data_IF_929305711470
#
_entry.id   IF_929305711470
#
_cell.length_a   1.000
_cell.length_b   1.000
_cell.length_c   1.000
_cell.angle_alpha   90.00
_cell.angle_beta   90.00
_cell.angle_gamma   90.00
#
_symmetry.space_group_name_H-M   'P 1'
#
loop_
_entity.id
_entity.type
_entity.pdbx_description
1 polymer ?
#
# COMPACT_ATOMS: atom_id res chain seq x y z
N UNK A 1 -55.96 23.03 61.66
CA UNK A 1 -55.16 24.72 61.21
C UNK A 1 -53.84 24.31 61.54
N UNK A 2 -52.89 24.28 60.09
CA UNK A 2 -51.99 24.19 59.96
C UNK A 2 -50.98 22.78 60.25
N UNK A 3 -50.30 22.41 59.25
CA UNK A 3 -49.13 23.14 58.47
C UNK A 3 -48.58 21.94 57.76
N UNK A 4 -48.28 21.19 56.15
CA UNK A 4 -46.78 21.94 55.05
C UNK A 4 -45.44 22.24 56.45
N UNK A 5 -44.88 21.32 55.75
CA UNK A 5 -44.28 20.53 54.61
C UNK A 5 -43.36 19.31 54.38
N UNK A 6 -43.66 18.22 53.63
CA UNK A 6 -42.06 18.05 52.70
C UNK A 6 -41.90 17.07 52.06
N UNK A 7 -41.39 17.20 50.69
CA UNK A 7 -40.80 16.23 49.92
C UNK A 7 -41.43 14.79 49.44
N UNK A 8 -41.95 14.38 48.35
CA UNK A 8 -41.46 13.70 47.44
C UNK A 8 -40.14 13.68 46.66
N UNK A 9 -39.59 12.50 46.54
CA UNK A 9 -38.67 12.12 45.57
C UNK A 9 -39.01 11.37 44.39
N UNK A 10 -39.10 11.98 42.95
CA UNK A 10 -39.51 10.99 41.77
C UNK A 10 -38.18 10.64 41.14
N UNK A 11 -38.31 9.63 41.33
CA UNK A 11 -37.26 8.81 40.35
C UNK A 11 -37.47 8.45 38.81
N UNK A 12 -36.44 9.24 37.98
CA UNK A 12 -36.57 8.82 36.80
C UNK A 12 -35.63 7.24 36.31
N UNK A 13 -36.28 6.92 34.94
CA UNK A 13 -35.73 5.68 34.61
C UNK A 13 -34.31 5.48 33.96
N UNK A 14 -33.41 4.84 34.22
CA UNK A 14 -32.27 4.65 33.81
C UNK A 14 -32.05 4.31 32.48
N UNK A 15 -31.25 5.14 32.03
CA UNK A 15 -30.19 4.84 30.63
C UNK A 15 -29.66 3.65 30.31
N UNK A 16 -30.17 2.94 28.93
CA UNK A 16 -29.38 1.58 29.01
C UNK A 16 -27.45 1.83 28.79
N UNK A 17 -26.75 1.12 29.30
CA UNK A 17 -25.03 1.08 28.72
C UNK A 17 -24.84 0.55 28.20
N UNK A 18 -24.27 0.83 26.59
CA UNK A 18 -23.87 0.34 25.68
C UNK A 18 -22.04 -0.10 26.27
N UNK A 19 -21.43 -1.74 25.62
CA UNK A 19 -20.47 -2.05 26.02
C UNK A 19 -19.17 -1.90 25.09
N UNK A 20 -18.04 -1.16 25.52
CA UNK A 20 -16.87 -1.02 24.63
C UNK A 20 -16.51 -2.57 24.15
N UNK A 21 -16.38 -2.13 23.02
CA UNK A 21 -15.72 -3.60 22.24
C UNK A 21 -14.58 -3.07 21.48
N UNK A 22 -13.54 -3.82 22.50
CA UNK A 22 -12.12 -3.82 21.95
C UNK A 22 -11.97 -4.32 20.73
N UNK A 23 -10.53 -3.48 20.13
CA UNK A 23 -9.86 -3.84 19.30
C UNK A 23 -8.97 -5.18 19.58
N UNK A 24 -8.82 -6.07 18.51
CA UNK A 24 -7.23 -6.88 18.99
C UNK A 24 -6.15 -6.48 18.50
N UNK A 25 -5.34 -6.32 18.85
CA UNK A 25 -3.59 -6.12 18.97
C UNK A 25 -3.16 -7.00 17.97
N UNK A 26 -1.92 -7.39 17.31
CA UNK A 26 -1.29 -8.29 16.25
C UNK A 26 -0.64 -8.98 17.43
N UNK A 27 -0.87 -10.36 17.09
CA UNK A 27 0.45 -11.78 17.96
C UNK A 27 1.81 -11.73 17.37
N UNK A 28 2.55 -11.49 18.61
CA UNK A 28 3.99 -11.28 18.50
C UNK A 28 4.19 -13.21 18.14
N UNK A 29 4.76 -14.12 17.86
CA UNK A 29 5.63 -15.35 18.14
C UNK A 29 7.18 -14.95 18.68
N UNK A 30 7.51 -15.20 19.83
CA UNK A 30 8.68 -15.39 20.33
C UNK A 30 9.36 -17.19 20.40
N UNK A 31 10.23 -17.41 20.09
CA UNK A 31 11.03 -18.63 20.55
C UNK A 31 11.18 -19.01 22.06
N UNK A 32 11.44 -20.17 22.42
CA UNK A 32 12.16 -20.85 23.61
C UNK A 32 12.25 -22.65 23.38
N UNK A 33 13.24 -22.94 23.78
CA UNK A 33 13.22 -24.30 23.79
C UNK A 33 13.28 -24.61 25.82
N UNK A 34 14.11 -25.44 26.26
CA UNK A 34 14.87 -26.77 25.79
C UNK A 34 15.17 -28.24 25.50
N UNK A 35 15.85 -29.26 25.86
CA UNK A 35 16.09 -30.65 26.82
C UNK A 35 16.49 -31.60 25.39
N UNK A 36 17.04 -32.36 25.30
CA UNK A 36 17.78 -33.43 25.96
C UNK A 36 17.05 -34.57 26.26
N UNK A 37 17.78 -35.80 25.83
CA UNK A 37 19.01 -36.46 25.69
C UNK A 37 19.28 -37.92 24.80
N UNK A 38 20.58 -38.01 24.21
CA UNK A 38 21.55 -39.43 24.05
C UNK A 38 20.93 -39.88 22.54
N UNK A 39 22.32 -40.15 22.04
CA UNK A 39 23.49 -40.76 22.58
C UNK A 39 24.14 -42.03 21.65
N UNK A 40 25.08 -42.03 20.82
CA UNK A 40 26.04 -43.53 21.03
C UNK A 40 27.29 -42.69 19.75
N UNK A 41 28.77 -43.15 20.32
CA UNK A 41 29.61 -42.84 19.19
C UNK A 41 30.27 -44.12 18.75
N UNK A 42 30.94 -44.44 18.01
CA UNK A 42 31.37 -45.37 17.61
C UNK A 42 32.78 -44.88 16.38
N UNK A 43 34.11 -45.22 17.24
CA UNK A 43 35.32 -44.88 16.44
C UNK A 43 36.57 -45.99 16.44
N UNK A 44 36.94 -45.73 14.88
CA UNK A 44 39.09 -46.04 14.95
C UNK A 44 39.15 -45.22 14.24
N UNK A 45 40.53 -44.25 14.69
CA UNK A 45 41.85 -45.21 15.00
C UNK A 45 42.35 -45.33 13.21
N UNK A 46 43.75 -44.97 12.98
CA UNK A 46 44.60 -44.23 13.78
C UNK A 46 45.57 -43.43 12.42
N UNK A 47 45.98 -42.50 13.02
CA UNK A 47 47.21 -41.79 11.84
C UNK A 47 48.40 -41.69 12.31
N UNK A 48 49.83 -41.88 11.32
CA UNK A 48 50.98 -42.30 11.47
C UNK A 48 51.51 -42.99 10.15
N UNK A 49 52.53 -42.31 9.60
CA UNK A 49 53.28 -41.24 9.38
C UNK A 49 54.23 -41.00 8.27
N UNK A 50 55.21 -40.22 8.07
CA UNK A 50 56.63 -39.28 7.53
C UNK A 50 56.29 -39.33 6.53
N UNK A 51 56.79 -38.52 5.72
CA UNK A 51 57.32 -38.12 4.22
C UNK A 51 59.12 -38.38 4.58
N UNK A 52 59.62 -38.37 3.23
CA UNK A 52 59.59 -37.51 2.26
C UNK A 52 59.78 -38.21 0.95
N UNK A 53 60.66 -37.76 -0.53
CA UNK A 53 61.46 -35.88 -0.90
C UNK A 53 60.58 -35.68 -2.63
N UNK A 54 61.10 -34.63 -3.29
CA UNK A 54 61.39 -34.40 -4.49
C UNK A 54 59.98 -34.68 -5.52
N UNK A 55 60.00 -33.98 -6.62
CA UNK A 55 60.33 -33.02 -7.41
C UNK A 55 59.74 -31.88 -8.25
N UNK A 56 60.64 -30.84 -8.63
CA UNK A 56 59.32 -29.58 -9.23
C UNK A 56 58.65 -29.68 -10.31
N UNK A 57 57.33 -28.99 -10.02
CA UNK A 57 57.05 -28.73 -11.86
C UNK A 57 55.97 -27.66 -11.37
N UNK A 58 55.73 -26.96 -12.76
CA UNK A 58 55.33 -25.33 -12.48
C UNK A 58 53.64 -25.22 -12.97
N UNK A 59 53.09 -24.37 -12.40
CA UNK A 59 52.09 -23.69 -12.69
C UNK A 59 52.06 -23.64 -14.18
N UNK A 60 51.23 -22.89 -14.86
CA UNK A 60 49.83 -22.76 -14.16
C UNK A 60 48.26 -22.80 -14.84
N UNK A 61 47.01 -22.96 -13.96
CA UNK A 61 45.70 -22.69 -14.34
C UNK A 61 44.74 -22.68 -13.32
N UNK A 62 44.77 -21.38 -12.66
CA UNK A 62 43.86 -20.85 -11.49
C UNK A 62 43.02 -19.65 -11.41
N UNK A 63 41.54 -19.63 -11.43
CA UNK A 63 40.82 -18.70 -11.59
C UNK A 63 40.98 -17.35 -11.06
N UNK A 64 41.35 -15.93 -12.11
CA UNK A 64 41.53 -14.17 -10.85
C UNK A 64 40.21 -14.21 -10.45
N UNK A 65 40.00 -14.18 -8.98
CA UNK A 65 39.08 -14.12 -8.01
C UNK A 65 38.63 -12.00 -8.27
N UNK A 66 37.82 -12.36 -7.76
CA UNK A 66 37.33 -10.46 -7.43
C UNK A 66 38.04 -9.89 -7.01
N UNK A 67 37.74 -8.62 -8.07
CA UNK A 67 38.59 -7.17 -7.65
C UNK A 67 37.24 -6.26 -7.32
N UNK A 68 37.23 -5.80 -5.99
CA UNK A 68 36.29 -4.91 -6.34
C UNK A 68 36.93 -3.43 -6.25
N UNK A 69 35.84 -2.84 -6.94
CA UNK A 69 36.39 -1.03 -7.01
C UNK A 69 35.31 -0.65 -6.75
N UNK A 70 35.61 0.52 -5.40
CA UNK A 70 35.21 1.90 -5.23
C UNK A 70 35.35 3.07 -6.22
N UNK A 71 34.28 3.84 -5.64
CA UNK A 71 34.52 5.32 -6.43
C UNK A 71 34.94 5.89 -7.82
N UNK A 72 33.75 5.99 -8.59
CA UNK A 72 33.70 6.76 -9.81
C UNK A 72 32.86 7.53 -9.92
N UNK A 73 32.63 9.35 -9.87
CA UNK A 73 31.68 9.88 -9.45
C UNK A 73 32.04 10.49 -11.29
N UNK A 74 31.10 10.14 -11.81
CA UNK A 74 30.95 10.14 -13.30
C UNK A 74 29.88 11.74 -13.81
N UNK A 75 30.46 12.82 -13.87
CA UNK A 75 29.63 13.57 -13.86
C UNK A 75 29.18 13.24 -15.79
N UNK A 76 27.25 13.44 -15.42
CA UNK A 76 26.79 13.04 -16.70
C UNK A 76 26.34 14.45 -17.57
N UNK A 77 27.30 14.04 -19.06
CA UNK A 77 26.89 14.96 -19.67
C UNK A 77 25.27 15.52 -20.42
N UNK A 78 24.44 16.34 -20.95
CA UNK A 78 23.73 16.42 -21.35
C UNK A 78 22.83 15.68 -22.37
N UNK A 79 23.86 14.94 -22.67
CA UNK A 79 23.20 13.76 -23.58
C UNK A 79 22.72 12.61 -23.33
N UNK A 80 23.85 12.38 -21.84
CA UNK A 80 22.52 11.24 -21.14
C UNK A 80 21.15 11.20 -20.72
N UNK A 81 20.50 12.38 -20.55
CA UNK A 81 19.42 12.69 -20.41
C UNK A 81 18.36 12.61 -21.29
N UNK A 82 18.65 13.18 -22.33
CA UNK A 82 17.87 12.97 -23.34
C UNK A 82 17.83 11.30 -24.22
N UNK A 83 18.87 10.71 -24.02
CA UNK A 83 18.64 9.01 -24.27
C UNK A 83 17.68 8.19 -23.00
N UNK A 84 17.72 8.77 -21.78
CA UNK A 84 16.78 8.30 -20.57
C UNK A 84 15.51 8.10 -20.91
N UNK A 85 14.91 9.53 -21.00
CA UNK A 85 13.27 9.77 -21.22
C UNK A 85 13.13 8.83 -22.41
N UNK A 86 13.79 8.89 -23.77
CA UNK A 86 13.41 8.12 -24.99
C UNK A 86 13.27 6.60 -24.72
N UNK A 87 13.71 6.00 -23.66
CA UNK A 87 13.82 4.78 -23.25
C UNK A 87 12.58 4.66 -22.09
N UNK A 88 12.77 5.49 -21.39
CA UNK A 88 11.42 5.62 -20.35
C UNK A 88 9.78 5.76 -21.20
N UNK A 89 9.65 6.58 -22.06
CA UNK A 89 8.64 6.72 -23.32
C UNK A 89 8.23 5.32 -23.89
N UNK A 90 9.17 4.62 -24.35
CA UNK A 90 9.26 3.51 -25.04
C UNK A 90 8.95 2.30 -24.00
N UNK A 91 9.30 2.17 -22.86
CA UNK A 91 8.73 1.41 -21.81
C UNK A 91 7.39 1.53 -21.11
N UNK A 92 6.87 2.66 -21.22
CA UNK A 92 5.24 3.00 -20.98
C UNK A 92 4.78 2.27 -22.26
N UNK A 93 5.06 2.22 -23.29
CA UNK A 93 4.25 1.73 -24.62
C UNK A 93 4.20 0.16 -24.46
N UNK A 94 5.25 -0.37 -23.81
CA UNK A 94 5.35 -1.77 -23.99
C UNK A 94 5.25 -2.60 -22.59
N UNK A 95 5.08 -1.86 -21.39
CA UNK A 95 4.32 -2.25 -20.25
C UNK A 95 2.87 -2.02 -19.58
N UNK A 96 2.24 -1.50 -20.60
CA UNK A 96 0.88 -1.02 -20.78
C UNK A 96 -0.25 -2.31 -20.44
N UNK A 97 -1.00 -2.42 -20.03
CA UNK A 97 -1.74 -3.28 -19.96
C UNK A 97 -2.50 -3.48 -21.65
N UNK A 98 -2.69 -4.55 -22.19
CA UNK A 98 -3.30 -4.66 -23.25
C UNK A 98 -4.56 -4.55 -23.39
N UNK A 99 -5.65 -4.00 -21.78
CA UNK A 99 -7.52 -3.48 -22.07
C UNK A 99 -7.44 -2.52 -21.79
N UNK A 100 -6.73 -1.91 -20.76
CA UNK A 100 -6.88 -0.99 -20.48
C UNK A 100 -5.69 0.33 -21.00
N UNK A 101 -4.72 0.03 -21.61
CA UNK A 101 -3.84 0.88 -21.88
C UNK A 101 -2.87 1.54 -21.19
N UNK A 102 -3.27 1.64 -19.88
CA UNK A 102 -2.21 2.57 -18.57
C UNK A 102 -0.93 1.37 -18.45
N UNK A 103 -0.38 2.09 -17.82
CA UNK A 103 0.76 0.87 -16.69
C UNK A 103 -0.18 0.60 -15.60
N UNK A 104 0.07 -0.65 -15.27
CA UNK A 104 -0.22 -1.32 -14.07
C UNK A 104 0.01 -0.66 -12.28
N UNK A 105 -0.83 -0.60 -11.73
CA UNK A 105 -0.63 0.07 -10.56
C UNK A 105 -0.56 -1.53 -9.65
N UNK A 106 -0.59 -2.02 -9.75
CA UNK A 106 -0.44 -3.79 -8.96
C UNK A 106 -0.67 -5.22 -9.68
N UNK A 107 -0.41 -6.36 -8.99
CA UNK A 107 -0.27 -6.84 -9.90
C UNK A 107 -0.29 -7.41 -11.19
N UNK A 108 0.49 -7.99 -12.09
CA UNK A 108 0.80 -7.79 -13.53
C UNK A 108 1.13 -9.55 -14.09
N UNK A 109 -0.07 -9.90 -14.96
CA UNK A 109 -0.57 -11.07 -15.07
C UNK A 109 -0.14 -11.31 -17.05
N UNK A 110 0.08 -12.32 -17.47
CA UNK A 110 1.18 -12.37 -18.65
C UNK A 110 0.53 -13.57 -18.66
N UNK A 111 -0.12 -13.76 -20.65
CA UNK A 111 -0.78 -15.04 -21.33
C UNK A 111 0.42 -15.75 -21.75
N UNK A 112 0.01 -16.99 -21.74
CA UNK A 112 1.46 -18.20 -22.18
C UNK A 112 2.41 -17.09 -23.45
N UNK A 113 1.32 -16.39 -24.35
CA UNK A 113 2.08 -15.74 -25.74
C UNK A 113 2.84 -14.22 -25.27
N UNK A 114 3.05 -14.03 -23.92
CA UNK A 114 3.32 -12.30 -23.54
C UNK A 114 2.91 -11.49 -23.31
N UNK A 115 1.32 -11.08 -23.55
CA UNK A 115 0.47 -10.11 -23.46
C UNK A 115 -0.01 -10.40 -21.54
N UNK A 116 0.34 -8.75 -21.34
CA UNK A 116 0.16 -8.20 -20.48
C UNK A 116 -1.38 -7.62 -20.04
N UNK A 117 -1.53 -8.12 -18.64
CA UNK A 117 -3.13 -7.74 -18.58
C UNK A 117 -2.58 -7.18 -16.58
N UNK A 118 -3.02 -5.78 -16.44
CA UNK A 118 -3.44 -5.22 -15.13
C UNK A 118 -4.33 -6.61 -14.55
N UNK A 119 -4.13 -6.66 -12.88
CA UNK A 119 -5.17 -7.63 -12.05
C UNK A 119 -6.44 -7.34 -12.46
N UNK A 120 -7.12 -5.75 -12.32
CA UNK A 120 -8.25 -5.73 -12.48
C UNK A 120 -8.65 -6.18 -13.84
N UNK A 121 -8.45 -5.97 -15.25
CA UNK A 121 -8.77 -6.44 -16.32
C UNK A 121 -8.72 -7.59 -17.03
N UNK A 122 -7.43 -8.36 -15.65
CA UNK A 122 -7.61 -9.99 -16.06
C UNK A 122 -8.78 -10.53 -14.94
N UNK A 123 -9.14 -9.69 -13.87
CA UNK A 123 -10.24 -10.48 -13.21
C UNK A 123 -11.90 -10.14 -14.04
N UNK A 124 -11.73 -8.96 -14.63
CA UNK A 124 -12.80 -8.65 -15.81
C UNK A 124 -12.69 -9.68 -16.64
N UNK A 125 -11.87 -9.81 -17.33
CA UNK A 125 -11.89 -11.10 -18.59
C UNK A 125 -12.22 -12.23 -18.07
N UNK A 126 -11.81 -12.87 -16.90
CA UNK A 126 -12.30 -13.79 -16.62
C UNK A 126 -13.95 -14.07 -16.07
N UNK A 127 -14.64 -12.87 -15.68
CA UNK A 127 -16.00 -12.78 -15.38
C UNK A 127 -16.89 -12.42 -16.09
N UNK A 128 -16.39 -11.66 -17.08
CA UNK A 128 -17.28 -11.85 -18.33
C UNK A 128 -17.35 -12.47 -19.43
N UNK A 129 -16.66 -13.66 -19.45
CA UNK A 129 -16.35 -15.31 -19.75
C UNK A 129 -17.38 -15.64 -19.02
N UNK A 130 -17.30 -16.02 -17.87
CA UNK A 130 -18.59 -16.89 -16.54
C UNK A 130 -19.64 -15.68 -17.03
N UNK A 131 -19.97 -15.09 -17.09
CA UNK A 131 -21.50 -14.11 -17.11
C UNK A 131 -21.57 -14.41 -18.63
N UNK A 132 -21.10 -15.56 -19.84
CA UNK A 132 -21.58 -15.68 -20.87
C UNK A 132 -21.39 -17.25 -21.47
N UNK A 133 -21.06 -17.48 -20.48
CA UNK A 133 -20.63 -19.32 -20.08
C UNK A 133 -19.43 -19.40 -21.47
N UNK A 134 -18.78 -18.48 -21.88
CA UNK A 134 -17.63 -18.72 -22.59
C UNK A 134 -16.25 -18.97 -22.13
N UNK A 135 -15.26 -19.85 -22.65
CA UNK A 135 -14.05 -19.91 -21.82
C UNK A 135 -13.25 -18.57 -22.20
N UNK A 136 -12.60 -18.16 -21.22
CA UNK A 136 -11.82 -16.23 -21.35
C UNK A 136 -10.64 -16.73 -22.13
N UNK A 137 -10.22 -15.73 -23.26
CA UNK A 137 -9.36 -16.09 -24.34
C UNK A 137 -8.35 -14.55 -23.74
N UNK A 138 -6.94 -14.52 -24.33
CA UNK A 138 -6.50 -12.88 -24.19
C UNK A 138 -6.77 -12.05 -25.41
N UNK A 139 -7.16 -10.90 -25.26
CA UNK A 139 -7.83 -10.13 -26.97
C UNK A 139 -7.17 -9.77 -27.35
N UNK A 140 -5.62 -10.08 -27.53
CA UNK A 140 -4.84 -9.69 -28.10
C UNK A 140 -4.54 -11.18 -28.90
N UNK A 141 -3.91 -11.67 -28.83
CA UNK A 141 -3.73 -13.13 -29.46
C UNK A 141 -4.86 -14.60 -29.09
N UNK A 142 -5.98 -14.38 -28.25
CA UNK A 142 -6.84 -14.93 -28.71
C UNK A 142 -6.89 -16.86 -27.55
N UNK A 143 -5.84 -16.84 -26.85
CA UNK A 143 -5.09 -18.03 -26.31
C UNK A 143 -6.04 -18.04 -25.43
N UNK A 144 -6.39 -19.37 -24.26
CA UNK A 144 -7.09 -19.32 -23.51
C UNK A 144 -6.14 -18.93 -22.48
N UNK A 145 -6.82 -17.81 -21.33
CA UNK A 145 -6.34 -17.52 -20.19
C UNK A 145 -7.33 -18.10 -18.93
N UNK A 146 -6.50 -17.87 -18.01
CA UNK A 146 -6.56 -18.67 -16.59
C UNK A 146 -6.04 -18.35 -15.49
N UNK A 147 -6.07 -18.44 -14.12
CA UNK A 147 -5.50 -18.13 -13.13
C UNK A 147 -4.22 -19.79 -13.03
N UNK A 148 -4.33 -20.70 -13.72
CA UNK A 148 -3.50 -21.54 -13.55
C UNK A 148 -2.44 -21.20 -14.81
N UNK A 149 -2.74 -20.68 -16.21
CA UNK A 149 -1.98 -20.82 -17.50
C UNK A 149 -1.54 -19.53 -17.60
N UNK A 150 -1.83 -18.37 -16.98
CA UNK A 150 -1.53 -17.20 -16.81
C UNK A 150 -0.47 -16.86 -15.51
N UNK A 151 0.77 -16.23 -15.97
CA UNK A 151 1.62 -16.21 -14.41
C UNK A 151 1.72 -14.87 -14.17
N UNK A 152 2.27 -15.44 -12.87
CA UNK A 152 2.17 -13.27 -12.66
C UNK A 152 3.60 -12.90 -12.61
N UNK A 153 3.09 -11.90 -13.33
CA UNK A 153 5.24 -11.55 -13.74
C UNK A 153 5.61 -10.54 -12.77
N UNK A 154 6.28 -10.56 -11.73
CA UNK A 154 6.87 -9.66 -10.72
C UNK A 154 8.14 -8.66 -11.49
N UNK A 155 8.61 -9.34 -12.67
CA UNK A 155 9.74 -8.48 -13.33
C UNK A 155 9.11 -7.18 -13.59
N UNK A 156 7.93 -7.11 -14.72
CA UNK A 156 7.19 -6.22 -14.83
C UNK A 156 6.72 -5.96 -13.69
N UNK A 157 6.08 -6.19 -12.48
CA UNK A 157 5.69 -5.35 -11.86
C UNK A 157 6.61 -4.45 -10.90
N UNK A 158 8.28 -4.98 -10.68
CA UNK A 158 9.16 -4.35 -10.60
C UNK A 158 9.96 -3.22 -11.84
N UNK A 159 9.67 -3.20 -13.02
CA UNK A 159 10.04 -2.37 -13.78
C UNK A 159 9.34 -1.33 -13.65
N UNK A 160 7.56 -1.62 -13.56
CA UNK A 160 6.50 -0.57 -13.37
C UNK A 160 7.48 0.45 -12.41
N UNK A 161 7.17 -0.16 -11.12
CA UNK A 161 7.51 0.49 -10.07
C UNK A 161 8.34 2.03 -9.95
N UNK A 162 9.59 1.39 -10.53
CA UNK A 162 10.73 2.19 -10.90
C UNK A 162 10.75 3.29 -11.96
N UNK A 163 9.75 3.24 -13.07
CA UNK A 163 9.31 4.32 -13.79
C UNK A 163 9.20 5.28 -13.43
N UNK A 164 9.43 6.81 -13.79
CA UNK A 164 8.66 7.52 -13.13
C UNK A 164 7.73 8.21 -13.25
N UNK A 165 7.22 9.24 -12.44
CA UNK A 165 5.60 9.84 -12.30
C UNK A 165 5.80 11.04 -11.78
N UNK A 166 4.58 11.71 -12.41
CA UNK A 166 4.44 13.45 -11.33
C UNK A 166 3.70 13.23 -9.89
N UNK A 167 4.16 13.83 -9.16
CA UNK A 167 3.17 13.88 -7.98
C UNK A 167 2.37 15.58 -8.31
N UNK A 168 0.76 15.15 -7.92
CA UNK A 168 -0.19 15.90 -8.19
C UNK A 168 0.11 16.90 -7.70
N UNK A 169 0.93 17.71 -6.49
CA UNK A 169 0.91 18.54 -5.22
C UNK A 169 1.97 19.32 -5.84
N UNK A 170 3.31 18.95 -6.18
CA UNK A 170 4.36 19.45 -6.56
C UNK A 170 5.10 19.41 -7.76
N UNK A 171 4.58 19.04 -8.77
CA UNK A 171 5.00 18.66 -10.21
C UNK A 171 6.65 18.48 -10.18
N UNK A 172 7.05 17.43 -9.01
CA UNK A 172 8.42 17.13 -9.14
C UNK A 172 8.08 15.21 -9.84
N UNK A 173 9.11 15.09 -10.27
CA UNK A 173 9.23 13.48 -10.59
C UNK A 173 9.70 12.57 -9.52
N UNK A 174 8.90 11.06 -9.26
CA UNK A 174 9.66 10.45 -8.28
C UNK A 174 9.12 8.92 -9.11
N UNK A 175 9.84 7.56 -8.50
CA UNK A 175 9.41 6.75 -8.94
C UNK A 175 8.30 6.49 -8.72
N UNK A 176 7.29 5.61 -9.11
CA UNK A 176 6.06 5.02 -8.76
C UNK A 176 6.08 4.31 -7.42
N UNK A 177 6.96 3.42 -6.88
CA UNK A 177 7.32 3.12 -5.59
C UNK A 177 7.30 3.99 -4.74
N UNK A 178 7.91 5.11 -4.79
CA UNK A 178 8.00 6.57 -3.53
C UNK A 178 6.68 7.48 -3.96
N UNK A 179 6.32 7.11 -4.77
CA UNK A 179 4.83 8.59 -5.02
C UNK A 179 3.98 8.51 -4.15
N UNK A 180 3.58 7.36 -3.70
CA UNK A 180 2.34 7.42 -2.53
C UNK A 180 2.80 8.22 -1.17
N UNK A 181 3.99 7.27 -1.06
CA UNK A 181 4.73 8.04 0.34
C UNK A 181 4.95 9.70 0.51
N UNK A 182 5.59 9.93 -1.13
CA UNK A 182 5.80 11.33 -0.83
C UNK A 182 4.69 12.05 -0.84
N UNK A 183 3.56 11.85 -1.37
CA UNK A 183 2.33 12.60 -1.45
C UNK A 183 1.59 12.46 -0.25
N UNK A 184 1.76 11.67 0.78
CA UNK A 184 0.77 11.38 1.79
C UNK A 184 2.12 12.22 3.09
N UNK A 185 3.52 11.99 2.91
CA UNK A 185 3.76 12.35 4.25
C UNK A 185 5.64 13.28 3.35
N UNK A 186 5.40 12.96 2.59
CA UNK A 186 6.83 13.93 2.78
C UNK A 186 6.59 15.55 1.80
N UNK A 187 5.91 15.41 1.06
CA UNK A 187 5.47 15.91 0.13
C UNK A 187 4.53 17.87 0.74
N UNK A 188 5.60 18.75 0.61
CA UNK A 188 5.42 20.16 1.16
C UNK A 188 4.30 21.22 0.45
N UNK A 189 3.42 20.40 -0.71
CA UNK A 189 2.53 21.09 -1.53
C UNK A 189 1.48 20.20 -1.16
N UNK A 190 1.04 19.19 -0.16
CA UNK A 190 0.10 17.98 -0.09
C UNK A 190 -0.81 18.77 1.31
N UNK A 191 -2.17 18.50 0.55
CA UNK A 191 -2.79 19.01 1.56
C UNK A 191 -3.33 18.63 2.34
N UNK A 192 -3.11 19.34 3.59
CA UNK A 192 -3.32 19.21 5.04
C UNK A 192 -4.38 19.79 5.82
N UNK A 193 -4.49 19.37 6.75
CA UNK A 193 -5.98 20.03 7.82
C UNK A 193 -5.29 20.61 9.22
N UNK A 194 -5.47 21.81 9.41
CA UNK A 194 -5.26 22.03 10.80
C UNK A 194 -5.57 21.29 12.11
N UNK A 195 -4.49 21.03 12.87
CA UNK A 195 -4.57 20.42 14.39
C UNK A 195 -6.53 20.78 14.90
N UNK A 196 -6.54 21.62 14.87
CA UNK A 196 -7.65 22.03 15.27
C UNK A 196 -9.43 21.65 14.74
N UNK A 197 -8.75 20.84 13.60
CA UNK A 197 -10.10 20.54 12.48
C UNK A 197 -11.36 19.57 13.69
N UNK A 198 -10.88 19.61 14.66
CA UNK A 198 -11.95 18.38 15.45
C UNK A 198 -12.44 19.57 17.17
N UNK A 199 -11.84 20.93 16.55
CA UNK A 199 -12.98 22.16 17.06
C UNK A 199 -13.35 22.88 16.30
N UNK A 200 -13.87 21.86 14.88
CA UNK A 200 -14.32 23.11 13.79
C UNK A 200 -13.68 24.04 12.77
N UNK A 201 -11.99 24.22 13.03
CA UNK A 201 -11.12 24.79 11.96
C UNK A 201 -12.03 24.53 10.73
N UNK A 202 -12.18 25.08 9.33
CA UNK A 202 -12.23 24.65 8.42
C UNK A 202 -11.25 24.69 7.48
N UNK A 203 -9.73 24.96 8.10
CA UNK A 203 -9.05 25.61 7.09
C UNK A 203 -8.20 24.34 6.26
N UNK A 204 -7.66 24.15 5.26
CA UNK A 204 -6.77 22.95 4.22
C UNK A 204 -6.12 23.93 3.65
N UNK A 205 -5.17 23.23 3.42
CA UNK A 205 -3.59 23.94 2.50
C UNK A 205 -2.83 23.34 2.65
N UNK A 206 -1.76 24.10 1.80
CA UNK A 206 0.15 23.16 1.93
C UNK A 206 0.18 22.71 3.00
N UNK A 207 0.91 22.39 3.13
CA UNK A 207 1.58 21.83 4.47
C UNK A 207 2.64 22.62 5.09
N UNK A 208 3.23 23.21 3.60
CA UNK A 208 4.34 24.32 4.21
C UNK A 208 3.58 25.47 4.67
N UNK A 209 2.24 25.96 4.59
CA UNK A 209 1.20 26.91 5.02
C UNK A 209 0.60 26.51 6.69
N UNK A 210 0.99 25.19 6.99
CA UNK A 210 0.54 24.84 7.80
C UNK A 210 0.75 25.25 9.21
N UNK A 211 1.88 25.15 9.72
CA UNK A 211 2.44 26.02 10.78
C UNK A 211 2.56 27.57 11.05
N UNK A 212 2.22 28.57 9.77
CA UNK A 212 1.93 29.56 9.91
C UNK A 212 0.17 29.76 10.14
N UNK A 213 -0.93 28.88 9.70
CA UNK A 213 -2.00 28.80 9.99
C UNK A 213 -2.00 28.38 11.89
N UNK A 214 -1.14 27.36 12.05
CA UNK A 214 -1.24 26.49 13.40
C UNK A 214 -0.90 27.82 14.71
N UNK A 215 -0.41 28.71 14.08
CA UNK A 215 -0.02 29.68 14.93
C UNK A 215 -0.64 30.98 14.87
N UNK A 216 -1.54 31.17 13.98
CA UNK A 216 -2.82 32.41 13.79
C UNK A 216 -4.12 31.88 13.83
N UNK A 217 -4.42 30.79 14.10
CA UNK A 217 -5.57 30.40 14.29
C UNK A 217 -6.58 30.29 15.70
N UNK A 218 -7.36 31.25 15.02
CA UNK A 218 -8.46 31.72 16.63
C UNK A 218 -9.65 30.28 17.12
N UNK A 219 -9.80 29.45 16.58
CA UNK A 219 -10.26 28.15 16.97
C UNK A 219 -9.85 28.03 18.58
N UNK A 220 -8.54 27.90 18.94
CA UNK A 220 -8.73 27.47 20.42
C UNK A 220 -9.16 28.87 21.54
N UNK A 221 -8.94 30.52 20.86
CA UNK A 221 -9.07 31.24 21.75
C UNK A 221 -11.16 31.38 21.44
N UNK A 222 -11.63 30.58 20.95
CA UNK A 222 -13.18 30.56 21.11
C UNK A 222 -13.82 30.23 21.95
N UNK A 223 -15.39 30.76 22.05
CA UNK A 223 -16.01 30.38 23.36
C UNK A 223 -16.13 29.09 23.10
N UNK A 224 -16.94 28.60 24.39
CA UNK A 224 -17.79 27.31 23.95
C UNK A 224 -19.38 27.46 23.09
N UNK A 225 -19.67 28.84 23.56
CA UNK A 225 -21.03 28.63 22.44
C UNK A 225 -20.30 28.48 20.94
N UNK A 226 -20.00 29.36 20.29
CA UNK A 226 -19.34 29.14 19.19
C UNK A 226 -18.80 27.98 18.84
N UNK A 227 -18.19 27.30 19.90
CA UNK A 227 -18.15 26.25 19.20
C UNK A 227 -18.98 25.06 19.13
N UNK A 228 -20.17 25.25 19.92
CA UNK A 228 -21.04 24.02 19.63
C UNK A 228 -21.87 24.18 18.84
N UNK A 229 -22.33 25.57 18.27
CA UNK A 229 -23.25 26.19 17.09
C UNK A 229 -22.02 25.07 16.10
N UNK A 230 -20.77 25.30 16.11
CA UNK A 230 -19.91 24.95 14.57
C UNK A 230 -19.62 23.68 14.90
N UNK A 231 -20.05 23.04 15.76
CA UNK A 231 -20.08 21.32 16.37
C UNK A 231 -21.53 20.32 15.87
N UNK A 232 -22.78 21.36 16.37
CA UNK A 232 -23.61 20.91 15.49
C UNK A 232 -23.82 20.74 14.36
N UNK A 233 -23.69 22.12 13.57
CA UNK A 233 -23.19 21.85 12.17
C UNK A 233 -22.36 20.79 11.46
N UNK A 234 -21.80 20.44 12.29
CA UNK A 234 -20.69 19.16 11.69
C UNK A 234 -21.23 18.19 12.06
N UNK A 235 -21.73 17.80 12.71
CA UNK A 235 -22.45 16.85 13.19
C UNK A 235 -24.33 16.40 12.42
N UNK A 236 -24.19 17.40 12.34
CA UNK A 236 -25.90 17.59 11.17
C UNK A 236 -25.17 17.14 9.73
N UNK A 237 -23.88 17.75 9.93
CA UNK A 237 -23.46 17.15 8.00
C UNK A 237 -23.03 15.92 8.09
N UNK A 238 -22.27 15.40 8.91
CA UNK A 238 -22.17 14.04 9.13
C UNK A 238 -23.20 12.77 8.77
N UNK A 239 -24.27 13.22 9.86
CA UNK A 239 -25.63 12.41 9.61
C UNK A 239 -25.93 12.30 8.61
N UNK A 240 -26.15 13.91 7.36
CA UNK A 240 -26.51 13.48 6.66
C UNK A 240 -25.62 12.68 5.49
N UNK A 241 -24.33 12.84 5.40
CA UNK A 241 -23.08 11.82 5.01
C UNK A 241 -23.73 10.26 5.12
N UNK A 242 -24.20 10.01 6.65
CA UNK A 242 -23.96 8.62 7.30
C UNK A 242 -25.59 8.37 6.12
N UNK A 243 -26.62 9.30 6.35
CA UNK A 243 -27.45 8.30 5.31
C UNK A 243 -27.53 8.62 4.04
N UNK A 244 -26.56 9.18 3.26
CA UNK A 244 -26.46 9.30 1.67
C UNK A 244 -25.87 7.77 1.77
N UNK A 245 -24.99 7.52 2.85
CA UNK A 245 -24.12 6.34 2.57
C UNK A 245 -24.91 4.57 2.68
N UNK A 246 -25.67 4.83 3.78
CA UNK A 246 -26.87 3.88 4.15
C UNK A 246 -28.19 3.70 2.92
N UNK A 247 -28.50 4.80 2.26
CA UNK A 247 -28.99 4.57 1.16
C UNK A 247 -28.34 4.53 -0.32
N UNK A 248 -26.88 4.25 -0.33
CA UNK A 248 -26.56 3.84 -1.39
C UNK A 248 -26.00 2.52 -0.80
N UNK A 249 -25.85 2.00 0.14
CA UNK A 249 -25.77 0.67 0.89
C UNK A 249 -27.02 -0.17 0.56
N UNK A 250 -28.45 0.57 0.96
CA UNK A 250 -29.39 0.03 0.20
C UNK A 250 -30.19 -0.31 -0.84
N UNK A 251 -29.19 0.50 -1.91
CA UNK A 251 -29.38 0.46 -3.35
C UNK A 251 -28.48 -0.73 -3.78
N UNK A 252 -27.10 -1.06 -3.49
CA UNK A 252 -26.33 -1.65 -3.77
C UNK A 252 -26.55 -2.98 -3.11
N UNK A 253 -27.40 -2.95 -2.13
CA UNK A 253 -27.61 -4.69 -1.25
C UNK A 253 -28.93 -5.40 -1.73
N UNK A 254 -29.14 -4.68 -2.82
CA UNK A 254 -30.73 -5.27 -3.47
C UNK A 254 -30.11 -6.73 -3.70
N UNK A 255 -30.68 -7.70 -3.00
CA UNK A 255 -30.93 -8.92 -4.01
C UNK A 255 -32.26 -9.08 -5.00
N UNK A 256 -31.63 -8.31 -5.86
CA UNK A 256 -32.51 -7.51 -7.08
C UNK A 256 -31.79 -7.69 -8.77
N UNK A 257 -30.31 -8.20 -8.71
CA UNK A 257 -29.89 -9.19 -9.34
C UNK A 257 -29.84 -10.43 -9.20
N UNK A 258 -31.23 -10.70 -8.98
CA UNK A 258 -32.27 -12.20 -9.13
C UNK A 258 -32.60 -12.33 -10.32
N UNK A 259 -32.02 -13.76 -10.78
CA UNK A 259 -32.32 -14.08 -12.41
C UNK A 259 -33.95 -14.41 -12.13
N UNK A 260 -34.21 -13.71 -13.36
CA UNK A 260 -35.50 -14.70 -14.06
C UNK A 260 -35.22 -14.11 -15.60
#
# INVERSE_FOLDING_TARGET
>A
MSGAEDREAGGGPAAPSAPSAALPGPAAAAAGGPGEAGGAEEAGSLLGGARPHGEAGADPDAPPKKRLRAAGTGAGGPEGAAGSVKLEERLYSVLCCTVCLDLPKASVYQCTNGHLMCAGCFIHLLADARLKEEQATCPNCRCEISKSLCCRNLAVEKAVSELPSECGFCMQQFPRSLLERHQKEECQDRVTQCKYKRIGCPWQGPYHELTVHEAECTHPTKTGNELMEILDEMDQTRKKEMQLYNSIFSLLSFEKIGYT
#
